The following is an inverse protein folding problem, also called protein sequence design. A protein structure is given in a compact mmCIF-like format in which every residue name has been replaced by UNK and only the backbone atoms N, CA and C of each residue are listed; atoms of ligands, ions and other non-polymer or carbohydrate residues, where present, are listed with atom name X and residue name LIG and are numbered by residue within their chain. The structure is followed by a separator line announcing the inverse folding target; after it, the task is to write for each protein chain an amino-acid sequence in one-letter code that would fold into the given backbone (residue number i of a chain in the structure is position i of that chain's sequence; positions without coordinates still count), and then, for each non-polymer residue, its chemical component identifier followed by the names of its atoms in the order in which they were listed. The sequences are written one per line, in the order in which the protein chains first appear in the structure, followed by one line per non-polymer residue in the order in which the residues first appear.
data_IF_421832978831
#
_entry.id   IF_421832978831
#
_cell.length_a   1.000
_cell.length_b   1.000
_cell.length_c   1.000
_cell.angle_alpha   90.00
_cell.angle_beta   90.00
_cell.angle_gamma   90.00
#
_symmetry.space_group_name_H-M   'P 1'
#
loop_
_entity.id
_entity.type
_entity.pdbx_description
1 polymer ?
#
# COMPACT_ATOMS: atom_id res chain seq x y z
N UNK A 1 53.17 5.28 59.45
CA UNK A 1 51.25 5.01 59.30
C UNK A 1 51.36 5.91 58.48
N UNK A 2 50.62 5.11 57.62
CA UNK A 2 49.39 4.60 57.02
C UNK A 2 49.22 3.55 55.65
N UNK A 3 48.91 2.64 55.35
CA UNK A 3 49.61 1.19 54.99
C UNK A 3 48.44 1.48 53.51
N UNK A 4 49.50 0.61 52.17
CA UNK A 4 48.80 -0.74 51.61
C UNK A 4 48.21 -0.41 50.56
N UNK A 5 48.36 -0.13 49.53
CA UNK A 5 48.22 -1.60 48.57
C UNK A 5 48.69 -1.50 47.17
N UNK A 6 49.86 -2.27 46.95
CA UNK A 6 49.59 -3.89 46.00
C UNK A 6 48.62 -3.92 45.44
N UNK A 7 48.92 -3.89 43.44
CA UNK A 7 48.42 -4.57 42.85
C UNK A 7 49.28 -4.61 41.16
N UNK A 8 50.31 -5.25 41.28
CA UNK A 8 50.80 -6.32 40.37
C UNK A 8 50.23 -6.39 38.86
N UNK A 9 51.41 -5.82 37.73
CA UNK A 9 51.44 -6.14 36.58
C UNK A 9 50.54 -7.48 36.28
N UNK A 10 50.51 -7.61 34.84
CA UNK A 10 50.92 -8.52 33.46
C UNK A 10 50.69 -8.04 32.28
N UNK A 11 51.22 -8.12 31.40
CA UNK A 11 51.11 -8.08 30.39
C UNK A 11 50.42 -9.03 29.56
N UNK A 12 49.89 -8.53 28.25
CA UNK A 12 48.97 -9.79 27.48
C UNK A 12 49.06 -9.70 25.66
N UNK A 13 49.64 -9.63 24.86
CA UNK A 13 49.10 -9.40 23.48
C UNK A 13 48.36 -10.25 22.93
N UNK A 14 46.91 -10.61 22.61
CA UNK A 14 46.41 -11.34 21.42
C UNK A 14 45.85 -10.60 20.28
N UNK A 15 47.19 -10.60 19.11
CA UNK A 15 46.85 -10.49 18.02
C UNK A 15 45.56 -11.48 17.63
N UNK A 16 44.41 -11.00 17.44
CA UNK A 16 43.47 -12.28 17.19
C UNK A 16 42.75 -11.37 15.48
N UNK A 17 43.51 -12.46 14.76
CA UNK A 17 43.29 -12.33 13.43
C UNK A 17 42.07 -13.56 13.41
N UNK A 18 41.11 -11.62 12.65
CA UNK A 18 39.84 -12.03 12.16
C UNK A 18 39.85 -12.92 10.87
N UNK A 19 39.99 -14.32 10.64
CA UNK A 19 39.80 -14.70 9.70
C UNK A 19 38.33 -14.86 8.89
N UNK A 20 38.18 -15.11 7.92
CA UNK A 20 36.74 -14.68 6.71
C UNK A 20 35.60 -14.35 7.68
N UNK A 21 35.08 -13.41 7.43
CA UNK A 21 34.12 -12.89 7.20
C UNK A 21 33.59 -13.28 5.79
N UNK A 22 32.79 -14.16 5.29
CA UNK A 22 32.31 -14.48 4.17
C UNK A 22 31.47 -13.32 4.04
N UNK A 23 31.67 -12.66 3.18
CA UNK A 23 30.42 -11.47 2.81
C UNK A 23 29.49 -12.60 2.17
N UNK A 24 28.40 -12.66 2.49
CA UNK A 24 27.29 -13.38 2.26
C UNK A 24 26.50 -12.30 1.53
N UNK A 25 26.57 -12.33 0.19
CA UNK A 25 25.76 -11.63 -0.39
C UNK A 25 24.59 -12.38 -0.19
N UNK A 26 23.57 -11.37 0.89
CA UNK A 26 22.64 -11.92 1.33
C UNK A 26 21.40 -11.24 -0.03
N UNK A 27 21.25 -12.31 -0.25
CA UNK A 27 20.20 -11.71 -1.62
C UNK A 27 18.67 -11.37 -0.94
N UNK A 28 18.80 -9.92 -1.03
CA UNK A 28 17.92 -9.24 -1.21
C UNK A 28 16.42 -9.87 -0.70
N UNK A 29 15.85 -10.33 -0.63
CA UNK A 29 14.55 -10.76 -0.67
C UNK A 29 13.04 -9.96 -1.54
N UNK A 30 13.40 -9.78 -2.42
CA UNK A 30 12.00 -9.06 -3.33
C UNK A 30 10.62 -8.70 -2.45
N UNK A 31 10.42 -7.73 -1.27
CA UNK A 31 9.69 -7.62 -0.58
C UNK A 31 8.20 -6.85 -1.54
N UNK A 32 7.51 -7.86 -0.67
CA UNK A 32 6.05 -7.49 -1.07
C UNK A 32 5.12 -6.09 -0.42
N UNK A 33 4.25 -5.25 -1.70
CA UNK A 33 3.65 -4.26 -0.73
C UNK A 33 2.34 -4.19 -0.59
N UNK A 34 1.91 -3.66 0.62
CA UNK A 34 0.82 -3.53 1.05
C UNK A 34 0.38 -2.46 0.76
N UNK A 35 -0.98 -2.61 0.95
CA UNK A 35 -2.17 -1.42 0.85
C UNK A 35 -2.27 -1.19 2.42
N UNK A 36 -2.63 0.41 2.48
CA UNK A 36 -2.56 1.05 4.01
C UNK A 36 -3.94 0.47 4.84
N UNK A 37 -3.40 0.01 6.08
CA UNK A 37 -4.67 -0.75 6.75
C UNK A 37 -6.18 0.04 6.85
N UNK A 38 -6.07 1.61 6.93
CA UNK A 38 -7.20 2.31 6.77
C UNK A 38 -7.67 2.78 5.96
N UNK A 39 -7.13 1.93 4.38
CA UNK A 39 -7.98 1.86 3.25
C UNK A 39 -8.94 0.63 2.67
N UNK A 40 -8.26 -0.33 3.62
CA UNK A 40 -8.64 -1.72 3.02
C UNK A 40 -10.57 -1.97 3.51
N UNK A 41 -11.06 -2.21 2.82
CA UNK A 41 -12.23 -2.75 2.89
C UNK A 41 -13.22 -2.52 1.19
N UNK A 42 -14.57 -2.78 0.88
CA UNK A 42 -15.45 -2.74 -0.19
C UNK A 42 -15.62 -1.49 -0.02
N UNK A 43 -15.64 -0.49 -1.06
CA UNK A 43 -16.11 0.33 -1.29
C UNK A 43 -17.07 0.84 -2.32
N UNK A 44 -17.78 1.99 -2.61
CA UNK A 44 -18.69 1.79 -3.63
C UNK A 44 -19.31 3.17 -3.68
N UNK A 45 -19.52 3.55 -4.93
CA UNK A 45 -20.59 4.86 -5.11
C UNK A 45 -21.41 4.46 -6.22
N UNK A 46 -22.79 5.20 -6.49
CA UNK A 46 -23.57 5.69 -7.95
C UNK A 46 -22.48 5.88 -8.69
N UNK A 47 -22.55 5.66 -10.04
CA UNK A 47 -22.27 5.11 -11.56
C UNK A 47 -23.37 5.74 -12.30
N UNK A 48 -23.26 5.87 -13.24
CA UNK A 48 -24.00 6.31 -14.79
C UNK A 48 -25.37 5.29 -14.43
N UNK A 49 -26.86 5.50 -14.62
CA UNK A 49 -27.70 4.90 -15.11
C UNK A 49 -27.28 3.85 -13.20
N UNK A 50 -27.55 2.58 -13.40
CA UNK A 50 -27.93 1.51 -12.10
C UNK A 50 -27.12 1.07 -11.36
N UNK A 51 -25.61 1.42 -12.39
CA UNK A 51 -24.18 0.84 -11.78
C UNK A 51 -23.77 1.30 -11.17
N UNK A 52 -22.77 0.75 -9.87
CA UNK A 52 -21.91 1.36 -9.01
C UNK A 52 -20.55 0.93 -9.32
N UNK A 53 -19.90 2.11 -9.42
CA UNK A 53 -18.14 2.38 -9.25
C UNK A 53 -17.76 1.28 -7.93
N UNK A 54 -16.81 0.56 -7.94
CA UNK A 54 -16.31 0.17 -6.96
C UNK A 54 -15.13 -0.20 -6.51
N UNK A 55 -14.33 0.06 -5.35
CA UNK A 55 -12.76 -0.38 -4.94
C UNK A 55 -12.85 -1.67 -4.45
N UNK A 56 -11.85 -1.80 -4.37
CA UNK A 56 -11.90 -3.31 -3.99
C UNK A 56 -10.06 -3.39 -2.91
N UNK A 57 -9.94 -3.00 -1.67
CA UNK A 57 -8.51 -3.12 -0.91
C UNK A 57 -8.74 -3.90 -0.28
N UNK A 58 -7.35 -5.12 -0.33
CA UNK A 58 -7.28 -6.22 0.34
C UNK A 58 -5.58 -5.25 0.87
N UNK A 59 -5.16 -6.55 1.97
CA UNK A 59 -3.72 -6.13 2.46
C UNK A 59 -2.71 -6.69 0.85
N UNK A 60 -3.02 -6.66 -0.28
CA UNK A 60 -2.05 -7.36 -1.18
C UNK A 60 -3.17 -6.81 -2.99
N UNK A 61 -4.00 -6.45 -2.32
CA UNK A 61 -4.96 -6.27 -4.01
C UNK A 61 -5.82 -4.85 -4.02
N UNK A 62 -5.15 -4.29 -5.10
CA UNK A 62 -6.48 -3.10 -5.10
C UNK A 62 -7.07 -3.46 -6.78
N UNK A 63 -8.44 -3.17 -6.63
CA UNK A 63 -9.16 -3.25 -7.77
C UNK A 63 -9.91 -2.18 -7.84
N UNK A 64 -10.84 -1.89 -8.85
CA UNK A 64 -11.61 -0.32 -9.60
C UNK A 64 -12.32 -1.30 -10.73
N UNK A 65 -13.49 -1.34 -10.71
CA UNK A 65 -14.58 -1.17 -11.65
C UNK A 65 -15.99 -1.10 -11.46
N UNK A 66 -17.01 -1.84 -12.30
CA UNK A 66 -18.37 -1.37 -12.30
C UNK A 66 -19.16 -2.47 -11.67
N UNK A 67 -19.95 -2.56 -10.75
CA UNK A 67 -20.84 -2.90 -10.26
C UNK A 67 -22.85 -3.34 -11.12
N UNK A 68 -22.56 -4.07 -12.28
CA UNK A 68 -24.00 -3.67 -12.94
C UNK A 68 -24.71 -4.59 -11.89
N UNK A 69 -26.41 -4.82 -11.90
CA UNK A 69 -27.41 -5.37 -11.62
C UNK A 69 -27.88 -6.96 -12.04
N UNK A 70 -27.43 -6.72 -13.83
CA UNK A 70 -27.68 -7.76 -14.33
C UNK A 70 -26.11 -8.84 -14.45
N UNK A 71 -25.01 -7.87 -14.04
CA UNK A 71 -23.87 -9.13 -14.17
C UNK A 71 -23.26 -8.12 -12.88
N UNK A 72 -23.16 -9.11 -12.32
CA UNK A 72 -22.57 -8.86 -10.44
C UNK A 72 -20.96 -9.48 -10.85
N UNK A 73 -20.39 -9.21 -11.91
CA UNK A 73 -18.89 -9.46 -11.93
C UNK A 73 -18.43 -8.10 -12.05
N UNK A 74 -17.56 -8.12 -11.44
CA UNK A 74 -16.48 -6.37 -11.58
C UNK A 74 -15.81 -6.52 -12.67
N UNK A 75 -16.65 -5.75 -13.85
CA UNK A 75 -15.87 -6.32 -15.43
C UNK A 75 -14.08 -5.57 -14.99
N UNK A 76 -13.16 -6.21 -14.46
CA UNK A 76 -12.21 -6.09 -14.06
C UNK A 76 -11.38 -7.10 -15.45
N UNK A 77 -11.15 -6.33 -16.62
CA UNK A 77 -10.03 -6.65 -17.74
C UNK A 77 -8.51 -6.78 -16.34
N UNK A 78 -7.94 -8.06 -16.39
CA UNK A 78 -7.00 -8.34 -15.37
C UNK A 78 -6.03 -7.07 -15.08
N UNK A 79 -6.03 -6.26 -16.08
CA UNK A 79 -5.48 -4.92 -15.92
C UNK A 79 -5.35 -4.38 -14.56
N UNK A 80 -6.61 -4.29 -13.96
CA UNK A 80 -7.54 -3.91 -13.22
C UNK A 80 -7.24 -4.80 -11.62
N UNK A 81 -6.67 -5.42 -11.63
CA UNK A 81 -6.28 -6.84 -10.96
C UNK A 81 -4.99 -6.07 -9.94
N UNK A 82 -4.73 -5.06 -9.41
CA UNK A 82 -3.13 -4.66 -8.76
C UNK A 82 -2.97 -5.50 -7.60
N UNK A 83 -1.70 -6.63 -7.77
CA UNK A 83 -1.08 -7.26 -6.85
C UNK A 83 -0.21 -6.91 -6.43
N UNK A 84 0.01 -6.44 -4.70
CA UNK A 84 0.97 -6.48 -4.22
C UNK A 84 2.16 -7.65 -4.00
N UNK A 85 1.43 -8.77 -3.84
CA UNK A 85 2.03 -10.16 -3.89
C UNK A 85 2.71 -10.59 -4.98
N UNK A 86 2.49 -9.79 -6.60
CA UNK A 86 2.49 -10.48 -7.62
C UNK A 86 3.70 -9.58 -8.23
N UNK A 87 4.62 -10.08 -9.35
CA UNK A 87 5.50 -9.32 -9.30
C UNK A 87 5.74 -8.95 -10.84
N UNK A 88 6.14 -7.58 -11.01
CA UNK A 88 6.07 -7.56 -12.98
C UNK A 88 7.42 -8.49 -13.49
N UNK A 89 6.69 -9.01 -15.05
CA UNK A 89 8.03 -10.34 -15.04
C UNK A 89 9.43 -9.88 -15.64
N UNK A 90 10.01 -10.43 -14.88
CA UNK A 90 11.56 -10.13 -15.34
C UNK A 90 12.12 -9.41 -13.77
N UNK A 91 11.26 -8.98 -12.95
CA UNK A 91 11.68 -8.30 -12.37
C UNK A 91 11.43 -8.32 -10.70
N UNK A 92 12.23 -7.94 -9.36
CA UNK A 92 11.85 -8.23 -8.31
C UNK A 92 10.47 -6.91 -7.80
N UNK A 93 10.10 -5.88 -8.46
CA UNK A 93 9.53 -5.38 -8.53
C UNK A 93 7.36 -5.08 -8.52
N UNK A 94 7.03 -5.33 -7.37
CA UNK A 94 5.83 -5.65 -7.39
C UNK A 94 4.60 -5.06 -8.17
N UNK A 95 3.55 -5.46 -8.73
CA UNK A 95 2.81 -5.10 -9.45
C UNK A 95 2.06 -3.46 -8.74
N UNK A 96 2.07 -3.77 -7.15
CA UNK A 96 1.26 -2.96 -6.60
C UNK A 96 2.26 -1.55 -6.37
N UNK A 97 1.94 -0.05 -6.32
CA UNK A 97 2.63 1.02 -6.35
C UNK A 97 1.69 1.22 -4.67
N UNK A 98 2.19 1.60 -3.93
CA UNK A 98 1.64 2.19 -2.87
C UNK A 98 2.28 3.62 -2.10
N UNK A 99 2.24 5.02 -2.09
CA UNK A 99 3.19 5.93 -1.80
C UNK A 99 2.47 6.31 0.36
N UNK A 100 3.26 6.39 0.48
CA UNK A 100 3.13 7.31 2.28
C UNK A 100 2.28 8.05 2.02
N UNK A 101 1.58 8.58 2.71
CA UNK A 101 0.64 9.36 3.27
C UNK A 101 1.16 11.10 3.00
N UNK A 102 0.31 11.61 1.80
CA UNK A 102 1.03 13.12 1.93
C UNK A 102 0.44 14.18 3.08
N UNK A 103 0.65 15.56 3.41
CA UNK A 103 0.07 16.23 4.25
C UNK A 103 -0.92 16.57 4.19
N UNK A 104 -1.64 16.47 2.89
CA UNK A 104 -3.03 16.01 2.78
C UNK A 104 -4.09 15.03 3.73
N UNK A 105 -3.21 14.38 4.03
CA UNK A 105 -3.61 13.13 4.06
C UNK A 105 -4.24 11.97 3.35
N UNK A 106 -3.63 11.66 2.05
CA UNK A 106 -3.57 10.86 0.97
C UNK A 106 -2.48 10.01 1.05
N UNK A 107 -3.10 9.01 0.49
CA UNK A 107 -2.34 7.34 -0.18
C UNK A 107 -2.54 7.70 -1.58
N UNK A 108 -1.36 7.50 -2.43
CA UNK A 108 -1.26 6.89 -3.69
C UNK A 108 -1.42 5.41 -4.01
N UNK A 109 -2.13 4.82 -4.73
CA UNK A 109 -2.08 3.67 -5.17
C UNK A 109 -2.02 3.19 -6.38
N UNK A 110 -1.85 2.62 -6.73
CA UNK A 110 -2.20 2.29 -8.42
C UNK A 110 -1.16 1.27 -8.91
N UNK A 111 -0.82 0.93 -10.31
CA UNK A 111 0.01 -0.04 -10.72
C UNK A 111 1.16 0.80 -10.92
N UNK A 112 2.32 -0.20 -10.50
CA UNK A 112 3.91 0.04 -11.25
C UNK A 112 3.63 0.66 -12.47
N UNK A 113 4.74 1.62 -12.68
CA UNK A 113 5.11 2.33 -14.04
C UNK A 113 3.76 3.08 -14.91
N UNK A 114 2.58 2.71 -14.39
CA UNK A 114 1.23 3.34 -14.76
C UNK A 114 1.29 5.28 -14.36
N UNK A 115 0.90 6.07 -14.84
CA UNK A 115 0.45 7.21 -15.00
C UNK A 115 -0.79 7.55 -13.63
N UNK A 116 -1.64 6.54 -14.33
CA UNK A 116 -2.94 6.49 -13.38
C UNK A 116 -2.65 5.60 -12.25
N UNK A 117 -3.25 6.88 -11.10
CA UNK A 117 -3.03 6.52 -9.65
C UNK A 117 -4.20 6.74 -8.73
N UNK A 118 -4.84 6.30 -7.98
CA UNK A 118 -5.81 6.72 -7.38
C UNK A 118 -5.23 7.65 -6.00
N UNK A 119 -5.95 8.44 -5.65
CA UNK A 119 -5.59 9.35 -4.55
C UNK A 119 -6.29 9.40 -3.53
N UNK A 120 -5.95 8.12 -2.40
CA UNK A 120 -7.51 8.03 -1.17
C UNK A 120 -6.45 8.46 -0.22
N UNK A 121 -8.05 8.75 1.07
CA UNK A 121 -7.95 8.95 2.70
C UNK A 121 -9.34 8.32 2.82
N UNK A 122 -9.01 7.90 4.01
CA UNK A 122 -10.17 7.34 4.88
C UNK A 122 -11.49 8.34 5.43
N UNK A 123 -12.44 8.91 5.42
CA UNK A 123 -12.92 10.62 6.13
C UNK A 123 -13.90 9.93 6.70
N UNK A 124 -14.94 11.00 7.16
CA UNK A 124 -16.43 10.94 7.61
C UNK A 124 -17.05 11.69 6.76
N UNK A 125 -18.08 11.34 6.06
CA UNK A 125 -18.40 12.34 5.20
C UNK A 125 -20.52 11.92 5.43
N UNK A 126 -21.21 13.27 5.60
CA UNK A 126 -22.66 13.11 5.89
C UNK A 126 -22.90 11.85 7.13
N UNK A 127 -22.39 11.75 7.99
CA UNK A 127 -22.00 10.82 9.45
C UNK A 127 -21.56 9.10 8.93
N UNK A 128 -21.18 9.21 7.46
CA UNK A 128 -20.86 7.28 7.31
C UNK A 128 -19.24 7.90 7.15
N UNK A 129 -18.86 6.67 7.55
CA UNK A 129 -17.74 6.03 6.99
C UNK A 129 -17.08 6.08 5.41
N UNK A 130 -16.75 7.49 4.87
CA UNK A 130 -16.36 6.74 3.26
C UNK A 130 -15.01 6.86 3.17
N UNK A 131 -14.74 6.64 1.51
CA UNK A 131 -13.45 6.56 1.22
C UNK A 131 -13.13 8.13 0.19
N UNK A 132 -12.57 8.71 0.61
CA UNK A 132 -12.89 10.28 -0.28
C UNK A 132 -11.24 9.49 -1.79
N UNK A 133 -11.59 10.01 -2.78
CA UNK A 133 -10.90 9.75 -3.75
C UNK A 133 -10.71 11.17 -4.53
N UNK A 134 -9.54 11.57 -4.76
CA UNK A 134 -9.23 12.74 -5.47
C UNK A 134 -8.67 12.50 -6.63
N UNK A 135 -9.35 13.06 -8.01
CA UNK A 135 -8.13 12.81 -9.30
C UNK A 135 -7.70 14.70 -9.53
N UNK A 136 -6.57 14.49 -10.06
CA UNK A 136 -5.74 15.30 -9.81
C UNK A 136 -6.45 15.92 -11.34
N UNK A 137 -6.41 17.48 -11.68
CA UNK A 137 -6.67 18.13 -12.77
C UNK A 137 -4.89 18.36 -13.07
N UNK A 138 -4.59 19.10 -14.18
CA UNK A 138 -3.35 18.88 -14.85
C UNK A 138 -2.45 20.17 -13.97
N UNK A 139 -3.30 20.90 -13.01
CA UNK A 139 -3.13 22.28 -11.80
C UNK A 139 -2.62 21.67 -10.81
N UNK A 140 -2.68 20.16 -10.73
CA UNK A 140 -3.02 19.63 -8.81
C UNK A 140 -3.87 19.90 -8.11
N UNK A 141 -3.64 19.63 -6.92
CA UNK A 141 -4.76 18.65 -6.02
C UNK A 141 -6.06 19.84 -5.59
N UNK A 142 -6.20 21.34 -5.77
CA UNK A 142 -7.16 21.93 -5.69
C UNK A 142 -8.63 21.98 -6.41
N UNK A 143 -8.37 21.48 -7.86
CA UNK A 143 -9.44 21.62 -8.53
C UNK A 143 -10.05 20.64 -9.28
N UNK A 144 -9.42 19.15 -8.14
CA UNK A 144 -9.77 17.87 -8.78
C UNK A 144 -10.89 17.69 -8.76
N UNK A 145 -11.83 16.70 -9.59
CA UNK A 145 -12.58 15.66 -9.52
C UNK A 145 -12.80 15.21 -8.17
N UNK A 146 -13.38 15.29 -7.36
CA UNK A 146 -13.62 14.50 -5.71
C UNK A 146 -14.68 13.56 -5.60
N UNK A 147 -14.55 12.00 -5.46
CA UNK A 147 -15.70 11.11 -5.16
C UNK A 147 -15.25 10.64 -3.66
N UNK A 148 -17.04 10.42 -3.27
CA UNK A 148 -16.56 9.22 -2.23
C UNK A 148 -17.81 8.15 -2.06
N UNK A 149 -16.77 7.39 -1.93
CA UNK A 149 -17.17 5.89 -1.48
C UNK A 149 -17.86 5.24 -0.63
N UNK A 150 -18.95 4.61 -0.40
CA UNK A 150 -19.68 4.41 1.02
C UNK A 150 -18.71 2.73 0.88
N UNK A 151 -18.80 2.39 2.52
CA UNK A 151 -18.67 0.92 2.44
C UNK A 151 -20.11 -0.26 2.00
N UNK A 152 -19.66 -0.82 1.69
CA UNK A 152 -20.53 -2.27 1.69
C UNK A 152 -20.13 -3.79 1.64
N UNK A 153 -21.15 -4.62 2.16
CA UNK A 153 -20.91 -5.69 2.42
C UNK A 153 -20.20 -6.65 1.52
N UNK A 154 -19.49 -5.96 0.52
CA UNK A 154 -19.41 -6.85 -0.82
C UNK A 154 -20.80 -7.49 -1.66
N UNK A 155 -20.26 -8.43 -2.49
CA UNK A 155 -21.74 -8.58 -2.94
C UNK A 155 -22.99 -9.27 -2.59
N UNK A 156 -22.72 -9.27 -1.12
CA UNK A 156 -24.54 -10.00 -0.61
C UNK A 156 -25.48 -8.93 -0.43
N UNK A 157 -25.08 -7.55 -0.50
CA UNK A 157 -25.81 -6.55 -0.10
C UNK A 157 -26.50 -5.91 -1.34
N UNK A 158 -26.81 -6.70 -2.87
CA UNK A 158 -27.55 -6.06 -3.86
C UNK A 158 -28.59 -7.33 -4.33
N UNK A 159 -29.21 -7.58 -2.80
CA UNK A 159 -30.78 -8.13 -3.29
C UNK A 159 -31.44 -7.02 -3.66
#
# INVERSE_FOLDING_TARGET
MQKIHQFLTLFLLTTGLIIGIGLSNTSAQAKYTQTPTSLRGYWQRPAKGDARSVLIIKKYKFEGGLLNKEYFQINTNDDWQIRGDKYLKGTKTPQLYVNKKNRNGYYKLGKVNTKTRWYLKKVKHNGKVALKSYVPNALGPAEGKVFYYYKFKGTGDFK
#
